data_IF_452636647059
#
_entry.id   IF_452636647059
#
_cell.length_a   1.000
_cell.length_b   1.000
_cell.length_c   1.000
_cell.angle_alpha   90.00
_cell.angle_beta   90.00
_cell.angle_gamma   90.00
#
_symmetry.space_group_name_H-M   'P 1'
#
loop_
_entity.id
_entity.type
_entity.pdbx_description
1 polymer ?
#
# COMPACT_ATOMS: atom_id res chain seq x y z
N UNK A 1 26.38 8.46 -8.14
CA UNK A 1 25.99 9.40 -8.14
C UNK A 1 24.21 9.18 -9.12
N UNK A 2 23.25 8.95 -8.18
CA UNK A 2 22.06 8.86 -8.71
C UNK A 2 21.23 9.83 -9.42
N UNK A 3 21.30 10.44 -10.36
CA UNK A 3 20.71 11.34 -10.83
C UNK A 3 18.90 11.92 -11.03
N UNK A 4 18.47 10.77 -10.03
CA UNK A 4 16.80 10.31 -9.83
C UNK A 4 16.23 11.09 -9.01
N UNK A 5 17.03 11.83 -7.97
CA UNK A 5 16.61 12.07 -6.73
C UNK A 5 16.47 13.50 -6.95
N UNK A 6 15.70 14.28 -7.99
CA UNK A 6 15.43 15.46 -7.84
C UNK A 6 13.73 15.77 -7.95
N UNK A 7 12.93 14.67 -8.01
CA UNK A 7 11.50 14.50 -8.26
C UNK A 7 10.97 14.34 -6.58
N UNK A 8 10.23 15.68 -6.74
CA UNK A 8 9.77 16.07 -5.06
C UNK A 8 9.19 14.42 -4.94
N UNK A 9 8.56 13.83 -5.58
CA UNK A 9 7.52 12.19 -5.33
C UNK A 9 8.66 11.59 -4.53
N UNK A 10 9.88 11.21 -4.50
CA UNK A 10 11.01 10.46 -4.08
C UNK A 10 11.04 11.27 -2.42
N UNK A 11 10.63 12.23 -2.53
CA UNK A 11 11.34 13.08 -1.00
C UNK A 11 10.42 12.64 0.57
N UNK A 12 10.81 12.26 1.16
CA UNK A 12 9.86 11.76 2.19
C UNK A 12 9.88 13.16 3.16
N UNK A 13 8.37 12.88 3.17
CA UNK A 13 7.27 14.53 3.89
C UNK A 13 7.46 13.60 5.27
N UNK A 14 8.07 14.46 6.75
CA UNK A 14 7.36 14.20 7.73
C UNK A 14 8.87 13.99 8.37
N UNK A 15 9.36 13.81 9.88
CA UNK A 15 10.46 13.60 10.83
C UNK A 15 11.47 11.81 10.32
N UNK A 16 12.08 11.93 10.73
CA UNK A 16 13.06 10.47 10.49
C UNK A 16 12.07 8.94 10.97
N UNK A 17 11.46 9.83 12.17
CA UNK A 17 11.03 8.16 12.65
C UNK A 17 8.97 8.17 11.63
N UNK A 18 9.17 9.12 11.76
CA UNK A 18 7.52 9.39 10.77
C UNK A 18 7.53 10.24 9.07
N UNK A 19 7.49 9.52 8.16
CA UNK A 19 8.11 9.45 7.01
C UNK A 19 6.75 9.25 6.38
N UNK A 20 6.52 9.63 5.26
CA UNK A 20 6.05 9.33 4.05
C UNK A 20 5.95 9.83 2.88
N UNK A 21 5.79 9.60 2.02
CA UNK A 21 6.10 10.45 0.42
C UNK A 21 4.58 10.16 -0.34
N UNK A 22 4.55 11.40 -1.79
CA UNK A 22 3.45 11.86 -2.18
C UNK A 22 2.49 10.60 -2.53
N UNK A 23 2.97 9.57 -3.04
CA UNK A 23 2.18 8.22 -3.29
C UNK A 23 1.27 7.57 -1.91
N UNK A 24 1.75 7.71 -0.84
CA UNK A 24 1.52 7.49 0.53
C UNK A 24 0.08 8.38 0.86
N UNK A 25 0.47 9.48 0.52
CA UNK A 25 -0.47 10.76 1.15
C UNK A 25 -2.09 10.75 0.01
N UNK A 26 -1.44 10.33 -1.15
CA UNK A 26 -2.54 10.24 -2.34
C UNK A 26 -3.20 9.12 -1.83
N UNK A 27 -2.68 7.96 -1.69
CA UNK A 27 -3.40 7.19 -1.16
C UNK A 27 -4.21 6.84 0.47
N UNK A 28 -3.94 7.69 0.79
CA UNK A 28 -4.27 8.15 2.60
C UNK A 28 -5.63 8.90 2.36
N UNK A 29 -5.12 9.68 1.04
CA UNK A 29 -6.55 10.87 1.06
C UNK A 29 -7.55 10.39 -0.12
N UNK A 30 -7.00 9.07 -0.80
CA UNK A 30 -8.54 9.13 -1.69
C UNK A 30 -8.28 9.11 -3.01
N UNK A 31 -6.87 10.07 -3.45
CA UNK A 31 -7.04 11.10 -4.62
C UNK A 31 -5.88 9.88 -5.59
N UNK A 32 -7.17 9.18 -6.33
CA UNK A 32 -6.53 8.42 -7.67
C UNK A 32 -6.15 9.12 -8.65
N UNK A 33 -6.43 10.27 -9.00
CA UNK A 33 -6.05 11.15 -9.71
C UNK A 33 -4.71 11.70 -9.69
N UNK A 34 -4.03 11.66 -8.51
CA UNK A 34 -2.69 11.66 -8.05
C UNK A 34 -2.08 10.26 -8.57
N UNK A 35 -2.67 9.38 -7.56
CA UNK A 35 -2.21 8.14 -8.42
C UNK A 35 -1.83 8.02 -9.36
N UNK A 36 -3.00 8.33 -10.24
CA UNK A 36 -2.57 8.27 -11.81
C UNK A 36 -1.42 8.71 -12.91
N UNK A 37 -1.46 9.96 -11.95
CA UNK A 37 -0.54 10.75 -12.64
C UNK A 37 0.54 9.98 -11.98
N UNK A 38 1.36 10.16 -10.92
CA UNK A 38 2.47 9.58 -10.57
C UNK A 38 2.82 8.24 -11.13
N UNK A 39 2.14 7.42 -11.49
CA UNK A 39 1.89 5.87 -12.06
C UNK A 39 2.33 6.35 -13.73
N UNK A 40 2.03 7.22 -14.29
CA UNK A 40 2.06 7.52 -15.20
C UNK A 40 2.93 8.17 -16.04
N UNK A 41 3.43 8.87 -15.52
CA UNK A 41 4.55 10.00 -15.95
C UNK A 41 6.08 9.28 -15.73
N UNK A 42 6.15 8.09 -16.08
CA UNK A 42 7.59 7.00 -16.05
C UNK A 42 8.14 7.62 -14.47
N UNK A 43 7.47 7.74 -13.25
CA UNK A 43 8.03 7.91 -12.33
C UNK A 43 7.86 6.35 -11.76
N UNK A 44 8.98 5.95 -11.30
CA UNK A 44 9.26 4.10 -10.58
C UNK A 44 9.11 4.69 -9.09
N UNK A 45 7.64 4.93 -8.68
CA UNK A 45 7.70 5.23 -7.33
C UNK A 45 6.38 5.01 -6.47
N UNK A 46 6.02 3.69 -7.18
CA UNK A 46 4.88 2.84 -7.12
C UNK A 46 5.26 1.64 -6.53
N UNK A 47 6.08 1.48 -5.93
CA UNK A 47 7.16 0.28 -4.89
C UNK A 47 7.75 1.11 -3.12
N UNK A 48 7.85 2.04 -3.34
CA UNK A 48 8.30 2.96 -2.41
C UNK A 48 7.06 2.76 -0.56
N UNK A 49 7.90 2.89 -0.03
CA UNK A 49 7.03 2.00 0.91
C UNK A 49 7.22 3.50 2.17
N UNK A 50 6.48 3.64 3.35
CA UNK A 50 6.49 4.66 4.09
C UNK A 50 7.23 4.38 5.53
N UNK A 51 7.47 5.08 6.78
CA UNK A 51 8.04 4.79 8.31
C UNK A 51 7.80 3.61 8.62
N UNK A 52 6.71 2.64 8.49
CA UNK A 52 6.42 1.32 8.69
C UNK A 52 5.97 0.66 7.75
N UNK A 53 7.22 0.86 6.73
CA UNK A 53 7.11 -0.02 5.70
C UNK A 53 6.09 -0.83 4.74
N UNK A 54 5.02 0.27 5.28
CA UNK A 54 4.24 0.42 4.35
C UNK A 54 3.61 0.89 2.47
N UNK A 55 3.40 -0.03 2.19
CA UNK A 55 2.97 0.83 0.55
C UNK A 55 1.94 1.27 0.32
N UNK A 56 1.73 1.84 -1.06
CA UNK A 56 0.26 2.44 -1.01
C UNK A 56 -0.84 1.56 -0.87
N UNK A 57 -0.84 0.17 -1.37
CA UNK A 57 -2.12 -0.25 -1.02
C UNK A 57 -2.64 -0.69 1.00
N UNK A 58 -1.25 -1.03 1.63
CA UNK A 58 -1.34 -0.95 2.88
C UNK A 58 -2.19 0.66 3.04
N UNK A 59 -1.52 1.25 3.07
CA UNK A 59 -1.82 2.83 3.41
C UNK A 59 -3.50 3.46 3.03
N UNK A 60 -3.78 2.77 1.42
CA UNK A 60 -5.29 2.64 1.38
C UNK A 60 -6.66 2.21 1.55
N UNK A 61 -6.09 1.08 2.23
CA UNK A 61 -7.13 -0.39 3.13
C UNK A 61 -6.93 0.63 4.60
N UNK A 62 -5.75 0.78 5.03
CA UNK A 62 -6.22 1.73 6.48
C UNK A 62 -6.63 2.69 6.51
N UNK A 63 -6.84 3.76 5.42
CA UNK A 63 -8.14 4.94 5.28
C UNK A 63 -9.03 4.42 4.94
N UNK A 64 -9.49 3.22 4.65
CA UNK A 64 -10.71 2.79 3.86
C UNK A 64 -10.84 3.51 2.89
N UNK A 65 -9.68 3.77 1.99
CA UNK A 65 -9.79 4.23 0.26
C UNK A 65 -10.06 3.18 -0.70
N UNK A 66 -11.08 2.44 -0.53
CA UNK A 66 -11.83 1.33 -1.67
C UNK A 66 -11.69 1.67 -3.24
N UNK A 67 -11.80 2.82 -3.38
CA UNK A 67 -11.01 3.29 -5.16
C UNK A 67 -10.22 3.33 -5.61
N UNK A 68 -9.36 3.93 -4.34
CA UNK A 68 -7.85 3.98 -4.75
C UNK A 68 -7.40 2.10 -4.69
N UNK A 69 -8.14 1.16 -3.60
CA UNK A 69 -7.35 0.20 -3.11
C UNK A 69 -7.51 -0.78 -4.99
N UNK A 70 -8.89 -0.37 -5.67
CA UNK A 70 -9.28 -1.03 -6.69
C UNK A 70 -8.39 -0.39 -8.02
N UNK A 71 -8.37 0.71 -8.13
CA UNK A 71 -7.49 1.67 -9.27
C UNK A 71 -5.79 1.08 -8.99
N UNK A 72 -5.19 0.52 -7.70
CA UNK A 72 -4.08 -0.31 -7.50
C UNK A 72 -4.01 -1.58 -8.10
N UNK A 73 -5.02 -2.08 -7.63
CA UNK A 73 -4.97 -3.46 -8.19
C UNK A 73 -5.53 -4.06 -9.44
N UNK A 74 -5.93 -2.92 -10.02
CA UNK A 74 -6.42 -2.84 -11.62
C UNK A 74 -4.96 -2.61 -12.40
N UNK A 75 -4.13 -2.37 -11.63
CA UNK A 75 -2.61 -2.12 -12.06
C UNK A 75 -1.58 -3.03 -12.24
N UNK A 76 -1.63 -3.84 -13.27
CA UNK A 76 -0.10 -4.89 -13.41
C UNK A 76 0.97 -4.59 -12.44
N UNK A 77 1.55 -3.70 -12.81
CA UNK A 77 2.72 -2.82 -12.08
C UNK A 77 2.42 -3.18 -10.51
N UNK A 78 1.51 -3.16 -9.93
CA UNK A 78 1.02 -2.86 -8.37
C UNK A 78 1.13 -4.55 -8.12
N UNK A 79 0.81 -5.18 -9.10
CA UNK A 79 0.64 -6.68 -8.27
C UNK A 79 1.49 -7.21 -7.17
N UNK A 80 3.06 -6.47 -7.31
CA UNK A 80 4.06 -7.04 -6.01
C UNK A 80 3.50 -6.53 -5.01
N UNK A 81 2.60 -5.60 -5.02
CA UNK A 81 2.39 -4.65 -3.49
C UNK A 81 1.22 -5.14 -2.56
N UNK A 82 0.97 -6.69 -3.50
CA UNK A 82 -0.64 -7.18 -2.48
C UNK A 82 0.01 -8.29 -1.81
N UNK A 83 1.08 -8.47 -1.56
CA UNK A 83 1.70 -9.55 -0.57
C UNK A 83 3.25 -9.32 0.12
N UNK A 84 3.62 -8.00 0.22
CA UNK A 84 4.49 -7.35 0.89
C UNK A 84 3.72 -7.52 2.03
N UNK A 85 5.12 -7.47 3.16
CA UNK A 85 4.65 -7.11 4.47
C UNK A 85 5.26 -5.94 4.74
N UNK A 86 3.77 -5.24 6.12
CA UNK A 86 4.84 -4.21 6.66
C UNK A 86 5.67 -4.69 7.61
N UNK A 87 6.08 -3.33 8.62
CA UNK A 87 6.77 -3.69 9.63
C UNK A 87 6.45 -4.35 10.96
N UNK A 88 5.38 -4.85 10.63
CA UNK A 88 4.66 -5.80 12.11
C UNK A 88 4.51 -7.31 11.18
N UNK A 89 4.57 -7.11 9.98
CA UNK A 89 4.76 -8.63 8.80
C UNK A 89 2.69 -8.66 8.43
N UNK A 90 2.40 -7.42 8.94
CA UNK A 90 0.95 -7.20 8.06
C UNK A 90 1.27 -7.40 6.61
N UNK A 91 0.70 -7.95 5.96
CA UNK A 91 0.62 -7.39 4.36
C UNK A 91 -1.03 -7.04 4.23
N UNK A 92 -1.20 -6.13 3.02
CA UNK A 92 -2.48 -5.55 3.20
C UNK A 92 -4.26 -6.05 3.26
N UNK A 93 -4.18 -7.88 3.38
CA UNK A 93 -5.19 -8.40 3.32
C UNK A 93 -5.34 -8.70 5.05
N UNK A 94 -4.05 -8.75 5.68
CA UNK A 94 -4.13 -8.63 7.26
C UNK A 94 -4.97 -7.09 7.59
N UNK A 95 -4.53 -6.31 6.93
CA UNK A 95 -5.21 -5.06 7.53
C UNK A 95 -6.30 -5.08 7.14
N UNK A 96 -6.61 -5.07 5.98
CA UNK A 96 -8.37 -5.41 5.42
C UNK A 96 -9.59 -5.90 6.37
N UNK A 97 -9.04 -7.60 7.14
CA UNK A 97 -9.84 -8.35 7.68
C UNK A 97 -10.07 -7.71 9.00
N UNK A 98 -8.93 -6.74 9.67
CA UNK A 98 -9.31 -5.79 10.42
C UNK A 98 -9.97 -4.41 10.43
N UNK A 99 -10.06 -4.08 9.38
CA UNK A 99 -10.61 -3.08 9.24
C UNK A 99 -12.72 -3.77 8.70
N UNK A 100 -13.64 -2.83 8.28
CA UNK A 100 -14.74 -2.86 8.28
C UNK A 100 -15.06 -2.94 6.50
N UNK A 101 -14.02 -2.38 6.36
CA UNK A 101 -14.53 -2.31 4.53
C UNK A 101 -14.76 -3.84 3.97
N UNK A 102 -14.96 -3.40 2.63
CA UNK A 102 -15.22 -5.09 1.82
C UNK A 102 -14.63 -4.94 0.79
N UNK A 103 -13.59 -5.33 0.30
CA UNK A 103 -12.58 -4.97 -0.72
C UNK A 103 -12.55 -6.38 -1.58
N UNK A 104 -13.50 -7.18 -2.44
CA UNK A 104 -13.15 -8.75 -3.16
C UNK A 104 -12.41 -8.71 -3.99
N UNK A 105 -11.93 -7.38 -4.46
CA UNK A 105 -10.69 -7.55 -5.78
C UNK A 105 -9.12 -7.94 -4.46
N UNK A 106 -9.01 -7.30 -2.76
CA UNK A 106 -8.33 -7.71 -2.60
C UNK A 106 -8.10 -9.00 -2.19
N UNK A 107 -9.77 -9.49 -1.57
CA UNK A 107 -9.81 -10.73 -1.05
C UNK A 107 -9.53 -12.04 -1.78
N UNK A 108 -9.61 -11.59 -3.27
CA UNK A 108 -9.45 -12.43 -4.52
C UNK A 108 -8.38 -12.40 -5.68
N UNK A 109 -7.72 -11.41 -4.98
CA UNK A 109 -6.86 -11.26 -5.87
C UNK A 109 -5.60 -12.82 -6.04
N UNK A 110 -4.88 -13.17 -7.09
CA UNK A 110 -4.48 -14.33 -7.05
C UNK A 110 -3.06 -14.07 -6.36
N UNK A 111 -2.30 -13.43 -5.92
CA UNK A 111 -1.01 -13.00 -5.05
C UNK A 111 -1.96 -13.17 -3.11
N UNK A 112 -2.75 -12.67 -3.00
CA UNK A 112 -2.76 -12.35 -2.06
C UNK A 112 -3.26 -13.40 -1.27
N UNK A 113 -1.86 -13.55 -0.08
CA UNK A 113 -1.96 -15.04 1.03
C UNK A 113 -2.51 -14.66 1.92
N UNK A 114 -3.62 -15.65 1.65
CA UNK A 114 -4.87 -15.92 3.14
C UNK A 114 -4.29 -16.77 4.23
N UNK A 115 -3.19 -17.40 3.79
CA UNK A 115 -2.33 -17.96 5.18
C UNK A 115 -1.37 -17.56 5.64
N UNK A 116 -0.60 -16.48 5.27
CA UNK A 116 0.70 -15.89 5.73
C UNK A 116 0.44 -15.42 7.34
N UNK A 117 1.62 -15.69 7.93
CA UNK A 117 1.24 -15.33 9.17
C UNK A 117 2.10 -14.19 9.61
N UNK A 118 1.64 -12.92 10.27
CA UNK A 118 2.20 -11.76 11.12
C UNK A 118 2.86 -12.41 11.80
N UNK A 119 4.01 -11.12 12.26
CA UNK A 119 4.76 -11.11 13.45
C UNK A 119 3.96 -11.70 14.89
N UNK A 120 2.63 -11.55 15.15
CA UNK A 120 1.85 -12.35 15.95
C UNK A 120 1.62 -13.73 15.49
N UNK A 121 1.69 -14.21 14.67
CA UNK A 121 1.31 -15.55 14.25
C UNK A 121 -0.16 -15.17 14.10
N UNK A 122 -0.17 -14.85 13.67
CA UNK A 122 -2.26 -15.00 13.29
C UNK A 122 -1.92 -14.47 11.54
N UNK A 123 -3.22 -15.42 10.39
CA UNK A 123 -3.33 -14.89 9.62
C UNK A 123 -4.15 -13.82 9.56
N UNK A 124 -4.47 -13.52 7.83
CA UNK A 124 -5.63 -12.73 8.06
C UNK A 124 -6.85 -12.78 8.27
N UNK A 125 -7.22 -14.39 8.82
CA UNK A 125 -8.76 -14.63 8.91
C UNK A 125 -8.31 -14.74 11.03
N UNK A 126 -7.39 -14.44 11.17
CA UNK A 126 -7.17 -14.57 13.41
C UNK A 126 -7.21 -13.21 13.27
N UNK A 127 -7.44 -12.35 12.66
CA UNK A 127 -7.31 -10.86 13.07
C UNK A 127 -8.92 -10.36 12.73
N UNK A 128 -9.73 -10.81 12.33
CA UNK A 128 -11.09 -10.44 12.04
C UNK A 128 -11.83 -11.27 13.18
N UNK A 129 -12.39 -10.07 13.54
CA UNK A 129 -13.15 -9.88 15.02
C UNK A 129 -14.51 -10.96 14.29
#
# INVERSE_FOLDING_TARGET
>A
MLAWKKSLVYLPAGSENDWTTTIHIAASEGDVNMIYKLLNHRLDCWDMLDSNSQNALHVSVLNNQDEVVRFLLDSDKCDSLVDEPDSDGNTPLHLLSASGNHVPELINHPRAKKMSFNKENQTPLDIAL
#
